data_IF_411620976783
#
_entry.id   IF_411620976783
#
_cell.length_a   1.000
_cell.length_b   1.000
_cell.length_c   1.000
_cell.angle_alpha   90.00
_cell.angle_beta   90.00
_cell.angle_gamma   90.00
#
_symmetry.space_group_name_H-M   'P 1'
#
loop_
_entity.id
_entity.type
_entity.pdbx_description
1 polymer ?
#
# COMPACT_ATOMS: atom_id res chain seq x y z
N UNK A 1 -30.68 29.59 28.21
CA UNK A 1 -30.31 28.08 28.53
C UNK A 1 -30.45 27.67 30.07
N UNK A 2 -31.34 27.02 30.80
CA UNK A 2 -31.04 26.30 31.66
C UNK A 2 -29.80 25.52 31.81
N UNK A 3 -28.93 26.35 33.42
CA UNK A 3 -27.65 25.74 33.49
C UNK A 3 -27.49 23.90 33.11
N UNK A 4 -28.56 23.55 33.51
CA UNK A 4 -28.74 21.81 33.26
C UNK A 4 -27.84 21.69 31.68
N UNK A 5 -28.14 21.90 30.63
CA UNK A 5 -28.11 22.03 29.37
C UNK A 5 -26.49 22.32 28.99
N UNK A 6 -25.93 23.32 29.92
CA UNK A 6 -24.46 23.90 29.74
C UNK A 6 -23.78 23.19 30.22
N UNK A 7 -24.09 22.30 31.42
CA UNK A 7 -23.37 21.10 32.02
C UNK A 7 -23.45 19.81 31.39
N UNK A 8 -24.88 19.33 30.42
CA UNK A 8 -24.23 18.41 29.36
C UNK A 8 -23.43 18.65 28.40
N UNK A 9 -23.14 19.81 27.96
CA UNK A 9 -22.21 20.42 26.66
C UNK A 9 -21.18 20.00 26.89
N UNK A 10 -20.90 20.88 28.20
CA UNK A 10 -19.38 20.53 29.14
C UNK A 10 -18.70 19.48 29.35
N UNK A 11 -19.61 17.87 29.35
CA UNK A 11 -19.29 17.02 29.65
C UNK A 11 -18.99 16.41 28.34
N UNK A 12 -19.98 16.53 27.86
CA UNK A 12 -19.71 15.76 26.35
C UNK A 12 -18.77 16.06 25.37
N UNK A 13 -17.73 17.93 25.76
CA UNK A 13 -16.90 18.11 25.06
C UNK A 13 -15.97 17.73 25.81
N UNK A 14 -15.65 17.40 27.18
CA UNK A 14 -15.22 16.74 27.82
C UNK A 14 -14.63 15.00 27.49
N UNK A 15 -15.45 14.42 27.26
CA UNK A 15 -15.56 13.29 27.00
C UNK A 15 -15.31 12.87 25.13
N UNK A 16 -15.72 13.98 24.54
CA UNK A 16 -15.06 14.35 23.18
C UNK A 16 -13.46 14.25 22.78
N UNK A 17 -12.73 15.49 23.77
CA UNK A 17 -11.26 15.77 24.14
C UNK A 17 -10.80 14.46 24.65
N UNK A 18 -11.16 13.75 25.42
CA UNK A 18 -10.55 12.60 26.01
C UNK A 18 -10.95 11.37 25.16
N UNK A 19 -11.43 11.29 24.13
CA UNK A 19 -11.84 9.73 23.42
C UNK A 19 -11.09 10.93 22.22
N UNK A 20 -10.34 12.30 21.41
CA UNK A 20 -9.48 12.08 21.22
C UNK A 20 -8.13 12.33 21.08
N UNK A 21 -8.13 11.60 22.27
CA UNK A 21 -6.41 11.53 23.28
C UNK A 21 -6.39 9.89 23.18
N UNK A 22 -7.03 9.27 22.69
CA UNK A 22 -7.18 7.90 22.76
C UNK A 22 -7.03 7.14 21.95
N UNK A 23 -7.24 7.40 20.71
CA UNK A 23 -7.31 6.77 19.92
C UNK A 23 -6.40 7.68 18.38
N UNK A 24 -5.05 7.50 18.68
CA UNK A 24 -4.10 7.55 17.33
C UNK A 24 -4.53 7.00 16.51
N UNK A 25 -5.18 7.48 15.56
CA UNK A 25 -5.88 6.38 14.02
C UNK A 25 -4.35 6.43 13.43
N UNK A 26 -3.58 5.59 12.91
CA UNK A 26 -2.41 5.52 12.46
C UNK A 26 -2.73 6.26 11.12
N UNK A 27 -1.66 7.03 10.55
CA UNK A 27 -1.43 7.01 8.95
C UNK A 27 -0.35 7.86 8.94
N UNK A 28 0.49 6.40 7.94
CA UNK A 28 2.05 6.96 7.32
C UNK A 28 1.57 7.61 6.00
N UNK A 29 0.55 8.22 5.60
CA UNK A 29 0.29 8.67 4.38
C UNK A 29 0.83 10.52 5.04
N UNK A 30 0.52 11.26 4.17
CA UNK A 30 0.38 12.85 4.11
C UNK A 30 -0.94 12.96 4.20
N UNK A 31 -1.15 13.75 5.10
CA UNK A 31 -2.58 14.24 5.45
C UNK A 31 -3.40 14.80 3.88
N UNK A 32 -4.33 14.43 3.60
CA UNK A 32 -5.13 14.92 2.38
C UNK A 32 -4.84 16.22 2.44
N UNK A 33 -4.78 17.67 1.69
CA UNK A 33 -4.94 18.83 1.89
C UNK A 33 -6.52 18.95 1.87
N UNK A 34 -7.12 19.60 2.88
CA UNK A 34 -8.76 19.75 2.72
C UNK A 34 -8.88 20.97 1.82
N UNK A 35 -9.10 20.31 0.83
CA UNK A 35 -9.69 21.44 -0.84
C UNK A 35 -11.64 21.51 -0.10
N UNK A 36 -11.76 22.56 0.79
CA UNK A 36 -12.75 22.81 0.72
C UNK A 36 -14.33 21.75 0.80
N UNK A 37 -14.94 21.29 1.71
CA UNK A 37 -16.08 20.64 1.83
C UNK A 37 -15.61 19.55 2.68
N UNK A 38 -16.90 18.92 3.43
CA UNK A 38 -16.33 17.25 4.16
C UNK A 38 -16.00 16.18 3.22
N UNK A 39 -15.19 16.30 2.30
CA UNK A 39 -14.86 15.44 1.60
C UNK A 39 -13.75 15.54 1.01
N UNK A 40 -12.75 14.44 1.74
CA UNK A 40 -11.40 13.75 1.71
C UNK A 40 -11.06 13.18 0.24
N UNK A 41 -10.47 13.82 -0.82
CA UNK A 41 -10.10 13.53 -2.15
C UNK A 41 -8.29 13.60 -1.49
N UNK A 42 -8.14 11.86 -1.82
CA UNK A 42 -6.63 11.58 -1.79
C UNK A 42 -6.42 10.94 -3.69
N UNK A 43 -5.46 11.60 -3.96
CA UNK A 43 -4.78 11.01 -5.33
C UNK A 43 -3.49 10.30 -4.75
N UNK A 44 -3.39 9.35 -4.79
CA UNK A 44 -1.52 9.66 -4.15
C UNK A 44 -1.10 8.94 -5.74
N UNK A 45 -0.79 10.11 -6.32
CA UNK A 45 0.91 9.37 -7.43
C UNK A 45 2.09 9.26 -6.50
N UNK A 46 2.72 8.53 -6.35
CA UNK A 46 3.75 7.65 -6.30
C UNK A 46 4.71 7.99 -7.12
N UNK A 47 5.75 8.39 -7.15
CA UNK A 47 6.74 8.59 -8.10
C UNK A 47 7.74 7.02 -7.82
N UNK A 48 6.99 6.21 -8.56
CA UNK A 48 7.92 4.36 -8.79
C UNK A 48 9.32 5.11 -8.62
N UNK A 49 10.19 4.89 -7.60
CA UNK A 49 11.40 4.79 -7.58
C UNK A 49 12.09 3.41 -8.32
N UNK A 50 13.26 4.18 -8.98
CA UNK A 50 14.28 2.90 -9.78
C UNK A 50 15.77 2.73 -8.94
N UNK A 51 15.58 3.07 -7.40
CA UNK A 51 16.83 2.58 -7.16
C UNK A 51 18.19 3.42 -7.17
N UNK A 52 18.22 4.26 -8.31
CA UNK A 52 19.35 4.11 -8.97
C UNK A 52 20.16 5.81 -8.26
N UNK A 53 21.51 6.01 -7.99
CA UNK A 53 21.61 7.01 -7.88
C UNK A 53 20.83 8.16 -6.50
N UNK A 54 20.55 7.10 -5.54
CA UNK A 54 20.16 7.23 -4.06
C UNK A 54 21.38 6.75 -3.30
N UNK A 55 21.90 7.47 -2.53
CA UNK A 55 22.83 7.38 -1.09
C UNK A 55 22.16 8.09 0.28
N UNK A 56 22.41 7.50 1.34
CA UNK A 56 21.76 8.07 2.81
C UNK A 56 23.05 7.86 3.45
N UNK A 57 23.10 8.70 4.78
CA UNK A 57 23.89 8.85 5.99
C UNK A 57 23.22 9.41 7.16
N UNK A 58 23.35 8.71 7.83
CA UNK A 58 22.61 9.11 9.18
C UNK A 58 23.83 9.73 10.56
N UNK A 59 23.53 10.97 10.95
CA UNK A 59 24.35 11.72 11.69
C UNK A 59 23.91 11.99 13.16
N UNK A 60 24.91 12.08 14.08
CA UNK A 60 23.96 12.30 15.42
C UNK A 60 24.18 13.78 16.08
N UNK A 61 23.06 13.81 16.38
CA UNK A 61 22.25 15.11 16.79
C UNK A 61 22.18 15.69 18.11
N UNK A 62 22.44 17.08 18.74
CA UNK A 62 22.73 17.39 20.08
C UNK A 62 21.34 17.61 21.06
N UNK A 63 20.23 17.67 20.28
CA UNK A 63 18.38 18.08 19.96
C UNK A 63 17.90 17.99 18.78
N UNK A 64 16.66 17.74 19.07
CA UNK A 64 15.67 18.12 17.40
C UNK A 64 15.81 19.09 16.83
N UNK A 65 16.84 18.73 15.12
CA UNK A 65 17.22 20.23 14.69
C UNK A 65 18.37 20.97 15.10
N UNK A 66 19.13 20.24 15.84
CA UNK A 66 20.29 21.23 16.45
C UNK A 66 21.50 20.12 16.06
N UNK A 67 22.05 20.69 15.05
CA UNK A 67 22.87 20.29 14.84
C UNK A 67 24.04 20.79 15.81
N UNK A 68 25.57 19.62 16.19
CA UNK A 68 26.87 20.12 17.44
C UNK A 68 27.57 21.13 16.66
N UNK A 69 28.24 21.46 17.32
CA UNK A 69 29.40 22.92 16.50
C UNK A 69 30.42 22.85 17.34
N UNK A 70 31.42 22.68 16.98
CA UNK A 70 32.81 22.73 17.37
C UNK A 70 32.95 24.59 18.37
N UNK A 71 34.14 24.03 19.10
CA UNK A 71 34.59 24.78 19.96
C UNK A 71 34.35 26.86 19.25
N UNK A 72 34.65 26.96 17.93
CA UNK A 72 34.01 27.81 16.96
C UNK A 72 32.50 28.44 16.51
N UNK A 73 31.37 27.59 16.73
CA UNK A 73 29.97 27.07 16.48
C UNK A 73 29.84 27.05 15.20
N UNK A 74 30.74 26.26 14.22
CA UNK A 74 30.52 25.87 13.17
C UNK A 74 30.12 24.42 13.39
N UNK A 75 29.04 24.15 12.45
CA UNK A 75 28.36 22.24 12.61
C UNK A 75 29.77 21.19 12.47
N UNK A 76 29.39 20.41 13.18
CA UNK A 76 30.12 19.13 13.26
C UNK A 76 29.16 17.80 13.20
N UNK A 77 29.34 17.40 11.86
CA UNK A 77 28.01 16.44 12.01
C UNK A 77 29.07 14.86 12.36
N UNK A 78 28.99 14.23 13.10
CA UNK A 78 29.35 12.90 13.25
C UNK A 78 28.83 11.61 12.50
N UNK A 79 29.17 11.17 11.56
CA UNK A 79 28.37 9.97 10.88
C UNK A 79 28.19 8.98 11.87
N UNK A 80 26.69 8.09 12.14
CA UNK A 80 26.50 7.16 13.36
C UNK A 80 26.81 5.84 12.38
N UNK A 81 27.23 5.22 12.68
CA UNK A 81 27.35 3.54 12.38
C UNK A 81 26.84 2.25 12.83
N UNK A 82 26.89 2.62 14.25
CA UNK A 82 26.43 1.69 15.03
C UNK A 82 25.14 2.24 15.77
N UNK A 83 24.14 1.98 15.89
CA UNK A 83 23.26 2.61 16.11
C UNK A 83 22.17 1.36 17.56
N UNK A 84 23.04 0.43 18.10
CA UNK A 84 22.58 -0.21 19.19
C UNK A 84 23.61 0.30 20.64
N UNK A 85 22.76 0.16 21.84
CA UNK A 85 22.79 0.81 22.91
C UNK A 85 22.49 -0.61 24.32
N UNK A 86 24.05 -0.46 24.61
CA UNK A 86 23.85 -2.18 25.57
C UNK A 86 24.26 -1.56 26.84
N UNK A 87 25.03 -0.96 27.45
CA UNK A 87 25.45 -0.74 28.57
C UNK A 87 25.74 1.15 28.79
N UNK A 88 25.36 2.30 29.37
CA UNK A 88 24.60 1.75 30.45
C UNK A 88 22.85 1.84 30.28
N UNK A 89 22.65 1.23 28.84
CA UNK A 89 21.05 1.52 28.34
C UNK A 89 20.72 2.99 28.72
N UNK A 90 19.69 3.16 27.54
CA UNK A 90 18.99 5.01 27.45
C UNK A 90 18.55 5.18 29.09
N UNK A 91 18.43 5.91 29.91
CA UNK A 91 17.97 6.40 30.71
C UNK A 91 16.46 6.61 30.87
N UNK A 92 15.71 6.57 31.95
CA UNK A 92 14.62 6.94 31.88
C UNK A 92 14.20 8.26 31.30
N UNK A 93 13.69 9.00 30.64
CA UNK A 93 12.96 10.15 29.63
C UNK A 93 14.29 10.64 29.04
N UNK A 94 14.97 9.90 28.47
CA UNK A 94 16.30 10.27 27.75
C UNK A 94 16.08 10.34 26.31
N UNK A 95 16.47 10.17 25.25
CA UNK A 95 16.66 10.37 23.90
C UNK A 95 18.02 11.10 23.25
N UNK A 96 17.97 9.58 22.47
CA UNK A 96 18.64 10.03 21.05
C UNK A 96 18.33 10.58 20.09
N UNK A 97 18.82 11.62 19.63
CA UNK A 97 18.68 12.55 18.57
C UNK A 97 19.59 11.82 17.04
N UNK A 98 18.74 11.55 15.73
CA UNK A 98 19.51 11.92 14.56
C UNK A 98 19.13 12.27 13.55
N UNK A 99 19.82 12.80 12.52
CA UNK A 99 19.45 13.45 11.16
C UNK A 99 19.90 12.29 10.37
N UNK A 100 19.28 11.37 9.10
CA UNK A 100 19.33 10.68 8.10
C UNK A 100 19.35 11.85 6.88
N UNK A 101 19.71 12.05 6.12
CA UNK A 101 20.02 12.76 4.83
C UNK A 101 20.14 11.94 3.48
N UNK A 102 19.45 12.12 2.85
CA UNK A 102 18.73 11.07 2.02
C UNK A 102 19.14 12.04 0.47
N UNK A 103 20.28 11.72 -0.01
CA UNK A 103 20.57 11.75 -1.56
C UNK A 103 20.21 11.62 -2.69
N UNK A 104 19.86 12.23 -3.57
CA UNK A 104 19.38 11.58 -5.51
C UNK A 104 20.27 12.27 -6.11
N UNK A 105 21.51 12.04 -6.81
CA UNK A 105 22.03 12.41 -8.44
C UNK A 105 21.64 11.95 -9.21
N UNK A 106 20.63 11.03 -9.39
CA UNK A 106 19.92 10.65 -10.41
C UNK A 106 18.81 12.08 -10.99
N UNK A 107 18.42 11.99 -12.17
CA UNK A 107 17.38 12.73 -13.19
C UNK A 107 16.28 12.47 -12.99
N UNK A 108 16.00 11.67 -12.06
CA UNK A 108 14.18 11.22 -11.78
C UNK A 108 13.80 11.39 -10.08
N UNK A 109 12.67 12.16 -10.06
CA UNK A 109 12.16 11.88 -8.72
C UNK A 109 11.84 10.33 -8.34
N UNK A 110 12.04 10.46 -6.72
CA UNK A 110 12.20 9.05 -6.26
C UNK A 110 12.00 8.96 -4.87
N UNK A 111 10.39 8.12 -4.76
CA UNK A 111 10.14 7.57 -3.32
C UNK A 111 10.57 6.76 -2.55
N UNK A 112 11.17 7.09 -1.18
CA UNK A 112 11.68 6.20 -0.65
C UNK A 112 11.29 5.80 1.10
N UNK A 113 11.53 5.06 1.36
CA UNK A 113 11.26 4.67 2.95
C UNK A 113 12.76 4.08 3.84
N UNK A 114 12.56 4.80 4.88
CA UNK A 114 13.77 4.85 5.76
C UNK A 114 13.10 3.67 6.70
N UNK A 115 13.81 2.55 7.35
CA UNK A 115 13.89 1.62 8.29
C UNK A 115 15.16 1.27 9.17
N UNK A 116 14.96 0.76 10.43
CA UNK A 116 15.29 0.15 11.15
C UNK A 116 15.82 -1.40 10.93
N UNK A 117 16.91 -2.10 10.88
CA UNK A 117 16.87 -3.52 10.76
C UNK A 117 17.33 -4.01 12.32
N UNK A 118 16.42 -5.38 12.08
CA UNK A 118 16.46 -5.99 13.45
C UNK A 118 16.79 -5.84 14.59
N UNK A 119 15.57 -4.79 15.30
CA UNK A 119 15.67 -4.27 16.05
C UNK A 119 15.10 -5.15 17.08
N UNK A 120 16.21 -5.48 18.40
CA UNK A 120 15.96 -6.43 19.35
C UNK A 120 16.22 -5.92 20.94
N UNK A 121 15.92 -6.35 21.63
CA UNK A 121 16.44 -6.37 22.87
C UNK A 121 14.97 -5.83 24.01
N UNK A 122 14.02 -5.58 23.18
CA UNK A 122 12.56 -4.79 24.01
C UNK A 122 11.82 -5.77 25.06
N UNK A 123 12.78 -7.12 25.44
CA UNK A 123 12.06 -7.65 26.70
C UNK A 123 11.88 -7.32 27.97
N UNK A 124 12.70 -5.92 28.24
CA UNK A 124 12.06 -6.02 29.67
C UNK A 124 10.80 -5.00 29.38
N UNK A 125 9.91 -5.02 30.35
CA UNK A 125 8.46 -4.95 30.11
C UNK A 125 8.81 -3.08 31.15
N UNK A 126 9.47 -3.05 31.60
CA UNK A 126 10.01 -1.58 32.46
C UNK A 126 10.66 -0.76 31.46
N UNK A 127 11.08 -1.37 30.83
CA UNK A 127 12.15 -0.27 29.62
C UNK A 127 11.10 -0.20 28.51
N UNK A 128 11.03 1.52 27.94
CA UNK A 128 9.88 1.43 26.65
C UNK A 128 10.67 1.91 25.22
N UNK A 129 10.80 1.50 24.26
CA UNK A 129 11.28 1.60 23.26
C UNK A 129 10.25 2.52 22.44
N UNK A 130 10.79 3.95 22.18
CA UNK A 130 9.67 4.96 21.18
C UNK A 130 11.01 5.08 20.05
N UNK A 131 10.29 4.79 19.03
CA UNK A 131 10.81 5.48 17.61
C UNK A 131 10.09 7.13 17.54
N UNK A 132 10.65 7.80 17.28
CA UNK A 132 9.98 9.39 16.63
C UNK A 132 10.98 9.94 15.80
N UNK A 133 9.82 10.95 15.06
CA UNK A 133 10.28 11.48 13.90
C UNK A 133 9.77 13.05 14.36
N UNK A 134 10.66 13.66 13.79
CA UNK A 134 10.14 15.41 14.51
C UNK A 134 10.29 16.18 13.03
N UNK A 135 11.23 16.04 11.82
CA UNK A 135 10.62 16.66 10.76
C UNK A 135 10.41 14.90 9.54
N UNK A 136 9.55 15.02 8.59
CA UNK A 136 8.38 16.02 8.13
C UNK A 136 7.37 15.94 9.02
N UNK A 137 7.24 15.13 9.99
CA UNK A 137 6.08 15.70 11.09
C UNK A 137 6.57 15.01 12.65
N UNK A 138 6.16 15.70 13.76
CA UNK A 138 6.36 14.92 15.11
C UNK A 138 5.15 14.14 15.24
N UNK A 139 5.80 12.78 15.41
CA UNK A 139 4.90 12.26 15.70
C UNK A 139 6.39 10.95 16.69
N UNK A 140 5.48 9.63 17.24
CA UNK A 140 6.10 8.71 18.21
C UNK A 140 5.52 7.53 18.57
N UNK A 141 6.37 6.16 18.56
CA UNK A 141 5.61 5.05 18.14
C UNK A 141 6.28 4.05 19.58
N UNK A 142 5.51 3.69 20.19
CA UNK A 142 6.29 2.43 20.87
C UNK A 142 6.37 0.77 20.30
N UNK A 143 7.38 0.54 20.65
CA UNK A 143 7.92 -0.52 20.13
C UNK A 143 8.11 -2.21 21.05
N UNK A 144 7.81 -1.55 22.16
CA UNK A 144 8.11 -2.61 23.19
C UNK A 144 6.78 -3.21 23.71
N UNK A 145 5.72 -2.69 23.31
CA UNK A 145 4.76 -3.49 23.72
C UNK A 145 4.25 -4.29 22.14
N UNK A 146 4.65 -4.11 20.89
CA UNK A 146 4.42 -4.64 20.00
C UNK A 146 5.01 -5.79 20.47
N UNK A 147 3.94 -7.26 20.76
CA UNK A 147 3.86 -8.45 20.46
C UNK A 147 3.36 -8.62 19.26
N UNK A 148 4.10 -8.85 18.22
CA UNK A 148 3.73 -9.87 17.05
C UNK A 148 3.18 -11.06 17.64
N UNK A 149 2.04 -11.06 18.34
CA UNK A 149 1.65 -12.43 19.06
C UNK A 149 1.90 -13.42 18.04
N UNK A 150 2.51 -14.62 17.91
CA UNK A 150 2.28 -15.46 16.78
C UNK A 150 0.47 -15.90 16.92
N UNK A 151 -0.14 -15.98 15.94
CA UNK A 151 -1.77 -16.23 15.14
C UNK A 151 -1.87 -14.59 15.06
N UNK A 152 -1.63 -13.62 15.42
CA UNK A 152 -2.45 -12.13 14.94
C UNK A 152 -2.27 -12.07 13.31
N UNK A 153 -3.14 -11.91 12.41
CA UNK A 153 -3.05 -11.02 11.16
C UNK A 153 -3.93 -10.06 11.09
N UNK A 154 -3.32 -8.66 9.70
CA UNK A 154 -3.86 -7.35 10.12
C UNK A 154 -4.86 -7.77 7.93
N UNK A 155 -5.45 -7.74 8.13
CA UNK A 155 -6.70 -7.66 6.81
C UNK A 155 -6.41 -6.05 6.54
N UNK A 156 -6.30 -6.74 5.07
CA UNK A 156 -6.23 -5.42 3.86
C UNK A 156 -7.21 -5.69 3.24
N UNK A 157 -7.94 -4.78 2.81
CA UNK A 157 -9.13 -4.24 2.30
C UNK A 157 -8.32 -4.06 0.39
N UNK A 158 -8.84 -4.65 -0.51
CA UNK A 158 -8.23 -4.31 -1.61
C UNK A 158 -9.14 -3.77 -3.13
N UNK A 159 -10.22 -5.07 -2.59
CA UNK A 159 -11.22 -4.45 -3.87
C UNK A 159 -10.95 -3.91 -5.04
N UNK A 160 -10.06 -4.92 -5.83
CA UNK A 160 -10.08 -4.69 -6.95
C UNK A 160 -10.15 -6.10 -7.69
N UNK A 161 -11.68 -5.73 -9.31
CA UNK A 161 -11.39 -6.84 -10.39
C UNK A 161 -11.36 -6.22 -11.45
N UNK A 162 -11.22 -6.69 -12.47
CA UNK A 162 -11.19 -6.64 -13.84
C UNK A 162 -12.88 -6.80 -14.50
N UNK A 163 -13.01 -6.29 -15.41
CA UNK A 163 -14.41 -6.48 -16.37
C UNK A 163 -13.40 -6.30 -18.05
N UNK A 164 -13.94 -6.88 -18.84
CA UNK A 164 -13.79 -6.71 -20.09
C UNK A 164 -13.97 -5.77 -21.30
N UNK A 165 -13.15 -5.27 -22.12
CA UNK A 165 -13.84 -4.29 -23.11
C UNK A 165 -13.31 -4.81 -24.61
N UNK A 166 -14.00 -5.41 -25.17
CA UNK A 166 -13.67 -6.21 -26.59
C UNK A 166 -13.72 -5.36 -27.65
N UNK A 167 -12.59 -4.83 -28.40
CA UNK A 167 -12.89 -3.99 -29.68
C UNK A 167 -12.46 -4.96 -31.06
N UNK A 168 -13.35 -4.89 -32.20
CA UNK A 168 -13.42 -5.42 -33.37
C UNK A 168 -11.83 -5.19 -33.64
N UNK A 169 -11.37 -6.34 -34.16
CA UNK A 169 -9.65 -6.72 -34.31
C UNK A 169 -9.61 -5.83 -35.96
N UNK A 170 -11.04 -6.43 -36.82
CA UNK A 170 -10.39 -5.51 -37.87
C UNK A 170 -10.49 -4.03 -37.97
N UNK A 171 -11.24 -3.66 -36.94
CA UNK A 171 -11.80 -2.16 -36.87
C UNK A 171 -10.67 -1.39 -36.22
N UNK A 172 -9.43 -1.99 -35.42
CA UNK A 172 -8.43 -1.38 -34.77
C UNK A 172 -7.19 -0.68 -35.88
N UNK A 173 -7.39 0.24 -36.39
CA UNK A 173 -6.74 1.41 -37.37
C UNK A 173 -6.52 2.21 -35.67
N UNK A 174 -5.24 2.94 -35.46
CA UNK A 174 -4.99 4.31 -34.40
C UNK A 174 -6.02 5.34 -34.44
N UNK A 175 -7.21 5.42 -33.33
CA UNK A 175 -7.63 6.14 -33.71
C UNK A 175 -9.40 6.45 -33.97
N UNK A 176 -9.73 5.15 -33.87
CA UNK A 176 -11.22 4.66 -34.71
C UNK A 176 -12.35 4.64 -33.82
N UNK A 177 -11.76 4.32 -32.38
CA UNK A 177 -12.53 4.21 -31.14
C UNK A 177 -12.47 5.36 -30.04
N UNK A 178 -12.04 6.64 -30.62
CA UNK A 178 -11.30 7.82 -29.72
C UNK A 178 -12.88 8.40 -28.86
N UNK A 179 -14.14 7.64 -28.96
CA UNK A 179 -15.30 8.28 -28.64
C UNK A 179 -15.63 7.30 -26.83
N UNK A 180 -14.40 6.05 -26.83
CA UNK A 180 -15.01 5.62 -25.78
C UNK A 180 -14.41 6.41 -24.49
N UNK A 181 -15.10 6.66 -23.40
CA UNK A 181 -14.47 7.46 -22.36
C UNK A 181 -13.89 6.20 -21.28
N UNK A 182 -14.72 5.52 -20.61
CA UNK A 182 -14.30 5.11 -19.51
C UNK A 182 -15.43 3.92 -19.53
N UNK A 183 -15.33 2.32 -18.72
CA UNK A 183 -16.25 1.68 -17.79
C UNK A 183 -16.60 2.78 -16.55
N UNK A 184 -17.67 2.48 -16.41
CA UNK A 184 -18.36 2.81 -15.13
C UNK A 184 -19.16 1.91 -14.61
N UNK A 185 -19.10 1.58 -13.54
CA UNK A 185 -19.33 0.08 -12.54
C UNK A 185 -19.80 0.99 -11.30
N UNK A 186 -21.00 -0.21 -11.01
CA UNK A 186 -21.66 0.49 -9.54
C UNK A 186 -22.13 -0.88 -8.60
N UNK A 187 -21.80 -0.60 -7.69
CA UNK A 187 -23.04 -1.38 -6.46
C UNK A 187 -23.96 -0.46 -5.77
N UNK A 188 -25.11 -1.13 -6.35
CA UNK A 188 -26.11 0.11 -6.09
C UNK A 188 -25.95 1.88 -6.40
N UNK A 189 -26.34 2.37 -5.70
CA UNK A 189 -26.61 3.53 -5.58
C UNK A 189 -25.27 4.47 -4.39
N UNK A 190 -24.67 3.00 -4.06
CA UNK A 190 -23.52 3.44 -2.39
C UNK A 190 -22.50 3.58 -3.27
N UNK A 191 -21.65 2.72 -3.89
CA UNK A 191 -20.56 2.63 -4.97
C UNK A 191 -20.46 2.69 -6.43
N UNK A 192 -19.25 3.83 -6.38
CA UNK A 192 -19.33 4.36 -8.35
C UNK A 192 -17.86 3.89 -8.28
N UNK A 193 -17.40 3.31 -9.71
CA UNK A 193 -16.17 2.84 -9.76
C UNK A 193 -15.96 2.83 -11.26
N UNK A 194 -15.28 3.92 -11.53
CA UNK A 194 -14.45 4.29 -12.42
C UNK A 194 -13.58 3.82 -13.37
N UNK A 195 -13.03 3.51 -14.58
CA UNK A 195 -12.03 2.75 -15.37
C UNK A 195 -11.87 3.75 -16.66
N UNK A 196 -10.95 4.64 -16.82
CA UNK A 196 -11.13 5.39 -18.19
C UNK A 196 -10.26 4.54 -19.15
N UNK A 197 -10.81 5.17 -20.27
CA UNK A 197 -9.81 4.27 -21.27
C UNK A 197 -8.82 4.36 -21.65
N UNK A 198 -7.78 5.64 -20.90
CA UNK A 198 -6.52 5.76 -21.09
C UNK A 198 -6.28 4.51 -20.01
N UNK A 199 -6.77 4.45 -18.67
CA UNK A 199 -6.61 3.45 -17.57
C UNK A 199 -5.91 1.77 -18.01
N UNK A 200 -6.89 1.77 -18.87
CA UNK A 200 -6.91 0.41 -19.27
C UNK A 200 -5.90 -0.35 -19.67
N UNK A 201 -5.89 -1.78 -19.47
CA UNK A 201 -4.70 -2.70 -19.68
C UNK A 201 -4.98 -2.87 -20.65
N UNK A 202 -4.04 -2.94 -22.19
CA UNK A 202 -4.17 -3.77 -22.71
C UNK A 202 -3.44 -5.26 -22.77
N UNK A 203 -4.31 -6.44 -23.21
CA UNK A 203 -4.24 -7.83 -22.63
C UNK A 203 -3.13 -8.76 -23.60
N UNK A 204 -3.22 -7.71 -25.12
CA UNK A 204 -2.45 -8.43 -26.63
C UNK A 204 -2.87 -9.97 -26.50
N UNK A 205 -4.26 -9.89 -26.02
CA UNK A 205 -5.27 -11.29 -26.60
C UNK A 205 -6.47 -10.98 -27.26
N UNK A 206 -7.17 -11.92 -27.68
CA UNK A 206 -8.38 -11.18 -28.49
C UNK A 206 -9.24 -12.75 -27.53
N UNK A 207 -10.77 -12.51 -27.96
CA UNK A 207 -11.68 -13.22 -28.01
C UNK A 207 -12.43 -13.32 -29.34
N UNK A 208 -13.11 -14.42 -29.08
CA UNK A 208 -13.78 -14.49 -29.98
C UNK A 208 -15.49 -14.98 -30.28
N UNK A 209 -16.28 -14.17 -30.75
CA UNK A 209 -17.73 -14.44 -30.21
C UNK A 209 -18.61 -14.15 -31.83
N UNK A 210 -19.65 -15.21 -31.86
CA UNK A 210 -20.98 -14.50 -32.89
C UNK A 210 -21.99 -13.80 -32.11
N UNK A 211 -22.38 -12.36 -33.25
CA UNK A 211 -23.07 -11.32 -32.48
C UNK A 211 -24.46 -11.84 -33.33
N UNK A 212 -25.33 -12.04 -32.84
CA UNK A 212 -26.62 -12.47 -33.52
C UNK A 212 -27.25 -11.21 -34.51
N UNK A 213 -27.65 -11.97 -35.86
CA UNK A 213 -28.22 -10.95 -36.47
C UNK A 213 -27.34 -9.83 -36.87
N UNK A 214 -25.35 -9.89 -36.71
CA UNK A 214 -24.92 -9.40 -37.23
C UNK A 214 -23.40 -10.40 -37.97
N UNK A 215 -22.99 -10.04 -39.06
CA UNK A 215 -22.11 -10.58 -40.21
C UNK A 215 -21.79 -11.67 -40.89
N UNK A 216 -24.09 -12.31 -40.76
CA UNK A 216 -24.51 -13.71 -41.09
C UNK A 216 -24.18 -14.23 -39.71
N UNK A 217 -24.26 -13.73 -38.35
CA UNK A 217 -23.26 -15.13 -37.51
C UNK A 217 -22.81 -15.91 -37.67
N UNK A 218 -21.59 -15.02 -38.28
CA UNK A 218 -19.59 -15.85 -38.33
C UNK A 218 -19.59 -15.34 -37.26
N UNK A 219 -18.42 -16.28 -37.11
CA UNK A 219 -17.79 -16.17 -35.56
C UNK A 219 -16.62 -14.42 -36.20
N UNK A 220 -16.38 -13.65 -34.97
CA UNK A 220 -15.94 -12.55 -35.39
C UNK A 220 -14.60 -12.67 -33.89
N UNK A 221 -13.67 -11.62 -34.56
CA UNK A 221 -12.13 -11.79 -33.59
C UNK A 221 -12.44 -10.31 -32.83
N UNK A 222 -12.13 -9.92 -31.22
CA UNK A 222 -12.07 -8.63 -30.55
C UNK A 222 -10.49 -8.95 -29.81
N UNK A 223 -10.11 -7.77 -29.94
CA UNK A 223 -9.10 -7.46 -28.96
C UNK A 223 -9.17 -6.74 -27.83
N UNK A 224 -8.54 -7.82 -26.83
CA UNK A 224 -9.68 -7.51 -25.44
C UNK A 224 -8.73 -6.72 -24.60
N UNK A 225 -9.49 -5.82 -23.79
CA UNK A 225 -8.74 -4.44 -22.73
C UNK A 225 -8.88 -4.99 -21.43
N UNK A 226 -8.78 -5.27 -20.56
CA UNK A 226 -8.82 -5.16 -18.92
C UNK A 226 -9.34 -3.83 -18.63
N UNK A 227 -10.31 -3.69 -17.70
CA UNK A 227 -10.69 -2.55 -16.93
C UNK A 227 -10.99 -2.90 -15.78
N UNK A 228 -10.20 -2.17 -14.82
CA UNK A 228 -10.11 -2.03 -13.31
C UNK A 228 -11.22 -1.16 -12.66
N UNK A 229 -12.34 -2.14 -12.05
CA UNK A 229 -13.16 -1.52 -11.09
C UNK A 229 -13.32 -2.01 -9.59
N UNK A 230 -13.54 -1.56 -8.59
CA UNK A 230 -13.95 -2.08 -7.58
C UNK A 230 -14.26 -3.72 -7.80
N UNK A 231 -13.65 -4.00 -6.88
CA UNK A 231 -14.61 -5.53 -6.90
C UNK A 231 -15.74 -5.82 -6.24
N UNK A 232 -16.33 -4.95 -5.22
CA UNK A 232 -17.89 -4.72 -5.03
C UNK A 232 -19.07 -4.31 -5.85
N UNK A 233 -18.24 -3.59 -6.77
CA UNK A 233 -19.04 -3.62 -8.30
C UNK A 233 -20.11 -5.21 -8.43
N UNK A 234 -21.07 -5.03 -8.87
CA UNK A 234 -22.42 -6.20 -9.65
C UNK A 234 -22.50 -5.58 -11.24
N UNK A 235 -22.66 -4.47 -11.12
CA UNK A 235 -23.08 -3.71 -12.39
C UNK A 235 -22.03 -3.12 -13.24
N UNK A 236 -21.71 -3.09 -14.47
CA UNK A 236 -21.29 -1.29 -15.41
C UNK A 236 -21.40 -1.20 -17.01
N UNK A 237 -21.13 -0.24 -17.34
CA UNK A 237 -21.22 0.06 -18.61
C UNK A 237 -20.53 1.21 -19.59
N UNK A 238 -20.55 0.67 -20.86
CA UNK A 238 -19.26 1.80 -21.56
C UNK A 238 -20.52 2.89 -21.60
N UNK A 239 -19.27 4.19 -21.43
CA UNK A 239 -19.66 5.33 -21.09
C UNK A 239 -18.79 6.17 -22.90
N UNK A 240 -19.26 6.48 -23.57
CA UNK A 240 -18.89 7.12 -24.78
C UNK A 240 -18.42 9.33 -24.39
N UNK A 241 -17.85 9.88 -25.29
CA UNK A 241 -17.86 10.97 -25.17
C UNK A 241 -19.34 11.91 -24.95
N UNK A 242 -19.25 13.17 -24.77
CA UNK A 242 -20.31 13.59 -24.30
C UNK A 242 -21.13 12.98 -23.35
N UNK A 243 -21.36 12.32 -22.39
CA UNK A 243 -22.22 11.65 -21.40
C UNK A 243 -23.42 10.77 -22.08
N UNK A 244 -22.66 10.13 -22.98
CA UNK A 244 -23.38 9.25 -23.78
C UNK A 244 -23.11 7.72 -23.74
N UNK A 245 -23.98 7.07 -23.22
CA UNK A 245 -24.13 5.34 -23.02
C UNK A 245 -24.47 4.57 -24.17
N UNK A 246 -23.41 3.82 -24.49
CA UNK A 246 -23.24 2.73 -25.73
C UNK A 246 -24.70 1.37 -25.16
N UNK A 247 -24.62 0.90 -24.03
CA UNK A 247 -25.59 0.16 -23.71
C UNK A 247 -26.75 0.78 -22.73
N UNK A 248 -27.91 0.30 -23.67
CA UNK A 248 -29.01 0.70 -22.43
C UNK A 248 -29.05 -0.16 -21.06
N UNK A 249 -29.01 -1.60 -20.65
CA UNK A 249 -29.08 -2.38 -19.99
C UNK A 249 -27.63 -1.68 -18.96
N UNK A 250 -27.60 -2.47 -17.72
CA UNK A 250 -26.45 -2.40 -16.66
C UNK A 250 -26.40 -4.10 -17.05
N UNK A 251 -24.73 -5.17 -17.91
CA UNK A 251 -24.37 -6.35 -17.51
C UNK A 251 -24.57 -6.75 -16.12
N UNK A 252 -24.60 -7.25 -15.25
CA UNK A 252 -24.76 -7.97 -14.18
C UNK A 252 -23.00 -8.86 -14.66
N UNK A 253 -22.33 -8.28 -13.71
CA UNK A 253 -20.55 -8.95 -13.84
C UNK A 253 -20.45 -10.07 -13.54
N UNK A 254 -21.33 -10.86 -12.76
CA UNK A 254 -21.32 -12.23 -13.11
C UNK A 254 -21.33 -12.54 -14.06
N UNK A 255 -22.40 -12.43 -14.45
CA UNK A 255 -23.24 -13.52 -15.37
C UNK A 255 -22.83 -12.47 -17.21
N UNK A 256 -22.02 -11.83 -17.15
CA UNK A 256 -21.58 -10.95 -18.38
C UNK A 256 -20.34 -10.13 -18.06
N UNK A 257 -19.16 -10.09 -18.01
CA UNK A 257 -18.19 -9.13 -17.26
C UNK A 257 -17.53 -8.55 -18.98
N UNK A 258 -18.09 -9.02 -19.65
CA UNK A 258 -17.44 -8.41 -21.07
C UNK A 258 -18.43 -7.61 -21.87
N UNK A 259 -18.17 -6.49 -22.35
CA UNK A 259 -19.33 -5.41 -23.24
C UNK A 259 -18.02 -5.66 -24.57
N UNK A 260 -18.34 -6.25 -25.87
CA UNK A 260 -17.88 -6.31 -27.04
C UNK A 260 -18.39 -5.04 -27.49
N UNK A 261 -17.47 -4.02 -28.24
CA UNK A 261 -17.88 -2.56 -29.38
C UNK A 261 -17.28 -2.71 -30.79
N UNK A 262 -17.96 -2.16 -31.60
CA UNK A 262 -17.82 -2.55 -32.63
C UNK A 262 -18.80 -1.51 -33.41
N UNK A 263 -18.34 -1.25 -34.64
CA UNK A 263 -19.07 -0.65 -35.89
C UNK A 263 -19.82 -1.64 -36.99
N UNK A 264 -20.83 -1.43 -37.38
CA UNK A 264 -21.53 -2.09 -38.08
C UNK A 264 -22.42 -1.32 -38.96
N UNK A 265 -22.76 -1.10 -40.64
CA UNK A 265 -23.64 -0.17 -40.96
C UNK A 265 -23.52 1.23 -40.76
N UNK A 266 -22.34 2.01 -40.59
CA UNK A 266 -22.21 2.73 -40.25
C UNK A 266 -22.43 3.39 -38.80
N UNK A 267 -22.88 2.42 -37.99
CA UNK A 267 -23.35 2.80 -36.56
C UNK A 267 -22.38 2.37 -35.53
N UNK A 268 -22.05 2.51 -34.44
CA UNK A 268 -21.24 1.67 -33.34
C UNK A 268 -22.33 1.24 -32.29
N UNK A 269 -22.29 -0.12 -31.82
CA UNK A 269 -23.10 -0.96 -31.34
C UNK A 269 -22.34 -1.66 -30.52
N UNK A 270 -22.88 -2.04 -29.22
CA UNK A 270 -22.72 -3.17 -28.22
C UNK A 270 -23.19 -4.74 -28.02
N UNK A 271 -22.58 -5.49 -27.78
CA UNK A 271 -22.87 -6.64 -27.36
C UNK A 271 -22.23 -7.07 -25.68
N UNK A 272 -22.74 -7.67 -24.59
CA UNK A 272 -22.88 -8.26 -23.85
C UNK A 272 -22.58 -9.49 -23.35
N UNK A 273 -21.53 -9.88 -23.04
CA UNK A 273 -20.94 -11.12 -23.26
C UNK A 273 -20.36 -11.64 -22.03
N UNK A 274 -20.20 -12.78 -21.72
CA UNK A 274 -19.51 -14.18 -21.03
C UNK A 274 -18.03 -14.21 -21.29
N UNK A 275 -16.94 -13.74 -20.64
CA UNK A 275 -15.85 -14.60 -20.78
C UNK A 275 -15.71 -15.12 -18.99
N UNK A 276 -14.51 -16.25 -19.33
CA UNK A 276 -14.10 -16.64 -18.30
C UNK A 276 -13.44 -15.48 -17.65
N UNK A 277 -13.23 -16.21 -15.83
CA UNK A 277 -13.23 -15.09 -14.86
C UNK A 277 -12.09 -14.21 -14.87
N UNK A 278 -12.30 -12.91 -14.89
CA UNK A 278 -11.26 -12.23 -14.87
C UNK A 278 -10.15 -11.99 -13.62
N UNK A 279 -8.88 -11.37 -13.84
CA UNK A 279 -8.99 -11.40 -12.07
C UNK A 279 -9.47 -10.56 -11.17
N UNK A 280 -9.62 -10.71 -9.64
CA UNK A 280 -10.24 -10.10 -8.84
C UNK A 280 -10.00 -10.42 -7.70
N UNK A 281 -9.56 -9.63 -6.55
CA UNK A 281 -8.84 -9.20 -5.42
C UNK A 281 -9.79 -8.56 -4.46
N UNK A 282 -11.00 -9.14 -3.22
CA UNK A 282 -11.51 -8.47 -2.31
C UNK A 282 -10.83 -7.92 -1.30
N UNK A 283 -9.79 -9.17 -0.98
CA UNK A 283 -9.29 -9.04 0.46
C UNK A 283 -8.14 -9.80 0.66
N UNK A 284 -7.07 -9.13 1.26
CA UNK A 284 -6.23 -10.43 1.85
C UNK A 284 -5.39 -9.72 3.06
N UNK A 285 -4.12 -10.11 3.55
CA UNK A 285 -3.86 -9.20 4.49
C UNK A 285 -2.39 -8.48 4.28
N UNK A 286 -2.14 -7.58 5.10
CA UNK A 286 -0.86 -6.56 5.18
C UNK A 286 -0.04 -7.44 5.92
N UNK A 287 -0.04 -8.22 7.02
CA UNK A 287 0.71 -8.95 7.88
C UNK A 287 0.56 -9.90 8.64
N UNK A 288 0.51 -10.89 9.05
CA UNK A 288 0.65 -11.99 9.64
C UNK A 288 2.06 -12.40 10.74
N UNK A 289 1.60 -13.35 11.63
CA UNK A 289 2.82 -13.73 12.62
C UNK A 289 2.19 -15.14 13.05
N UNK A 290 3.45 -15.91 13.36
CA UNK A 290 3.51 -17.88 13.28
C UNK A 290 4.56 -18.03 14.15
N UNK A 291 3.95 -19.29 14.69
CA UNK A 291 5.59 -19.49 15.54
C UNK A 291 6.37 -20.54 14.71
N UNK A 292 7.59 -20.79 14.98
CA UNK A 292 7.99 -22.02 13.66
C UNK A 292 7.25 -23.50 13.71
N UNK A 293 6.79 -24.26 13.64
CA UNK A 293 6.01 -25.41 13.29
C UNK A 293 4.44 -25.06 12.91
N UNK A 294 4.08 -23.74 13.26
CA UNK A 294 2.68 -23.73 13.23
C UNK A 294 2.22 -23.50 11.95
N UNK A 295 0.72 -23.44 11.77
CA UNK A 295 0.02 -23.32 9.85
C UNK A 295 -0.72 -21.80 10.55
N UNK A 296 -0.70 -21.22 9.25
CA UNK A 296 -1.47 -19.91 9.09
C UNK A 296 -2.14 -19.63 8.51
N UNK A 297 -3.54 -19.60 8.48
CA UNK A 297 -4.27 -19.56 7.17
C UNK A 297 -4.73 -17.98 5.91
N UNK A 298 -3.74 -17.81 5.12
CA UNK A 298 -4.11 -16.51 4.58
C UNK A 298 -4.88 -16.52 3.25
N UNK A 299 -5.67 -17.45 2.95
CA UNK A 299 -6.22 -17.25 2.30
C UNK A 299 -6.89 -15.95 1.82
N UNK A 300 -6.98 -15.64 0.33
CA UNK A 300 -7.47 -14.26 0.17
C UNK A 300 -8.97 -14.25 -0.24
N UNK A 301 -9.86 -13.34 -0.31
CA UNK A 301 -10.77 -13.24 -0.94
C UNK A 301 -11.49 -13.06 -2.13
N UNK A 302 -12.20 -13.87 -3.25
CA UNK A 302 -12.10 -12.58 -4.55
C UNK A 302 -12.54 -13.77 -5.17
N UNK A 303 -11.94 -13.61 -6.47
CA UNK A 303 -12.28 -14.73 -7.78
C UNK A 303 -10.92 -16.13 -7.62
N UNK A 304 -11.50 -16.64 -6.51
CA UNK A 304 -10.49 -17.50 -6.11
C UNK A 304 -9.70 -19.03 -6.95
N UNK A 305 -10.47 -19.30 -7.93
CA UNK A 305 -10.39 -19.87 -9.22
C UNK A 305 -9.25 -19.03 -10.21
N UNK A 306 -8.63 -18.05 -9.71
CA UNK A 306 -7.69 -17.71 -10.65
C UNK A 306 -6.36 -17.55 -9.64
N UNK A 307 -6.41 -17.57 -8.32
CA UNK A 307 -5.37 -17.41 -7.31
C UNK A 307 -4.36 -18.19 -7.05
N UNK A 308 -2.94 -17.55 -7.18
CA UNK A 308 -1.92 -18.07 -6.68
C UNK A 308 -0.75 -18.15 -5.67
N UNK A 309 -0.27 -18.52 -4.95
CA UNK A 309 0.22 -18.08 -3.98
C UNK A 309 1.73 -18.19 -3.73
N UNK A 310 2.86 -17.26 -3.23
CA UNK A 310 4.05 -17.41 -3.11
C UNK A 310 4.99 -17.29 -2.30
N UNK A 311 5.78 -17.55 -2.05
CA UNK A 311 6.99 -17.00 -0.73
C UNK A 311 8.37 -16.61 -1.31
N UNK A 312 8.24 -15.64 -0.59
CA UNK A 312 9.97 -15.27 -1.55
C UNK A 312 11.26 -15.87 -0.66
N UNK A 313 10.55 -16.30 0.39
CA UNK A 313 11.50 -17.27 1.01
C UNK A 313 11.35 -18.62 1.60
N UNK A 314 10.71 -19.75 1.00
CA UNK A 314 10.40 -20.72 1.34
C UNK A 314 11.40 -21.41 2.14
N UNK A 315 12.79 -21.19 2.67
CA UNK A 315 13.30 -21.59 3.94
C UNK A 315 12.63 -20.81 4.99
N UNK A 316 12.04 -19.73 4.98
CA UNK A 316 11.43 -19.01 6.31
C UNK A 316 9.77 -19.64 6.18
N UNK A 317 9.05 -19.33 4.97
CA UNK A 317 7.99 -19.85 5.01
C UNK A 317 7.51 -20.80 4.09
N UNK A 318 6.84 -21.69 3.93
CA UNK A 318 5.94 -22.06 2.47
C UNK A 318 4.52 -21.69 2.58
N UNK A 319 4.04 -21.88 1.40
CA UNK A 319 2.40 -21.42 1.20
C UNK A 319 1.66 -22.73 -0.01
N UNK A 320 0.85 -22.90 0.60
CA UNK A 320 -0.08 -24.36 -0.20
C UNK A 320 -0.90 -23.41 -0.94
N UNK A 321 -1.25 -24.10 -2.05
CA UNK A 321 -2.41 -23.62 -3.35
C UNK A 321 -4.36 -22.92 -2.39
N UNK A 322 -4.42 -23.44 -1.59
CA UNK A 322 -5.42 -23.01 -0.51
C UNK A 322 -5.27 -21.59 0.30
N UNK A 323 -3.36 -21.40 -0.15
CA UNK A 323 -3.39 -19.86 1.28
C UNK A 323 -3.06 -20.16 2.61
N UNK A 324 -2.82 -21.79 2.58
CA UNK A 324 -1.92 -22.13 3.89
C UNK A 324 -0.91 -21.75 4.05
N UNK A 325 -0.53 -21.11 4.73
CA UNK A 325 1.24 -21.31 4.95
C UNK A 325 1.60 -21.91 6.17
N UNK A 326 2.60 -22.50 6.02
CA UNK A 326 3.47 -23.21 7.03
C UNK A 326 4.88 -22.74 7.22
N UNK A 327 5.07 -22.48 8.85
CA UNK A 327 5.95 -21.61 9.26
C UNK A 327 7.14 -22.28 9.57
N UNK A 328 8.42 -22.50 8.97
CA UNK A 328 9.51 -23.23 8.76
C UNK A 328 10.54 -22.82 9.74
N UNK A 329 11.15 -21.32 9.59
CA UNK A 329 12.26 -21.62 10.15
C UNK A 329 12.26 -19.71 10.88
N UNK A 330 12.50 -18.94 12.04
CA UNK A 330 12.37 -17.97 12.53
C UNK A 330 13.16 -17.29 11.07
N UNK A 331 12.63 -15.90 11.15
CA UNK A 331 12.83 -14.83 9.99
C UNK A 331 11.57 -14.33 9.43
N UNK A 332 11.79 -13.68 8.40
CA UNK A 332 10.87 -13.30 7.67
C UNK A 332 10.35 -13.19 6.28
N UNK A 333 9.00 -13.22 5.61
CA UNK A 333 9.09 -13.72 4.18
C UNK A 333 8.02 -12.98 4.09
N UNK A 334 7.56 -12.66 2.36
CA UNK A 334 6.61 -12.18 2.43
C UNK A 334 5.56 -13.32 1.43
N UNK A 335 4.58 -13.84 1.72
CA UNK A 335 3.62 -14.47 1.11
C UNK A 335 2.42 -13.82 0.28
N UNK A 336 2.80 -13.83 -1.71
CA UNK A 336 2.33 -13.03 -2.28
C UNK A 336 1.21 -13.79 -3.06
N UNK A 337 0.44 -13.01 -2.98
CA UNK A 337 -1.06 -13.50 -3.86
C UNK A 337 -1.33 -12.92 -4.90
N UNK A 338 -1.30 -13.75 -6.27
CA UNK A 338 -1.95 -13.32 -7.59
C UNK A 338 -2.98 -13.63 -7.89
N UNK A 339 -3.99 -13.50 -8.32
CA UNK A 339 -5.22 -13.48 -9.48
C UNK A 339 -4.61 -12.99 -10.83
N UNK A 340 -4.67 -13.83 -11.50
CA UNK A 340 -4.59 -13.99 -13.08
C UNK A 340 -5.96 -14.84 -13.83
N UNK A 341 -6.43 -13.75 -14.09
CA UNK A 341 -7.70 -13.79 -15.31
C UNK A 341 -7.43 -14.29 -16.50
N UNK A 342 -8.58 -14.55 -16.95
CA UNK A 342 -8.51 -15.34 -18.47
C UNK A 342 -7.77 -15.00 -19.62
N UNK A 343 -7.38 -13.56 -19.76
CA UNK A 343 -6.62 -12.62 -19.98
C UNK A 343 -5.27 -12.43 -20.33
N UNK A 344 -4.90 -12.91 -18.88
CA UNK A 344 -3.79 -12.39 -18.50
C UNK A 344 -3.37 -11.43 -17.77
N UNK A 345 -4.63 -10.44 -17.40
CA UNK A 345 -4.66 -9.33 -16.38
C UNK A 345 -4.39 -9.68 -14.73
N UNK A 346 -3.31 -9.39 -14.43
CA UNK A 346 -3.13 -9.71 -12.80
C UNK A 346 -3.97 -8.61 -12.15
N UNK A 347 -3.81 -9.17 -10.87
CA UNK A 347 -3.79 -8.36 -9.71
C UNK A 347 -3.09 -9.06 -8.13
N UNK A 348 -2.23 -7.96 -8.16
CA UNK A 348 -1.46 -8.99 -6.90
C UNK A 348 -1.57 -8.47 -5.30
N UNK A 349 -1.39 -9.23 -4.09
CA UNK A 349 -1.13 -8.57 -3.05
C UNK A 349 0.02 -9.22 -2.17
N UNK A 350 0.38 -8.64 -1.41
CA UNK A 350 1.32 -8.89 -0.49
C UNK A 350 1.08 -8.99 1.36
N UNK A 351 1.65 -9.87 1.85
CA UNK A 351 1.41 -10.04 3.50
C UNK A 351 3.36 -10.70 4.16
N UNK A 352 3.40 -9.37 4.94
CA UNK A 352 4.43 -9.68 5.61
C UNK A 352 4.10 -10.42 6.31
N UNK A 353 5.16 -11.61 6.55
CA UNK A 353 5.18 -12.72 7.91
C UNK A 353 6.13 -12.89 8.04
N UNK A 354 6.14 -12.68 9.66
CA UNK A 354 6.96 -12.60 10.58
C UNK A 354 6.81 -14.58 11.16
N UNK A 355 8.03 -15.12 11.18
CA UNK A 355 8.16 -16.55 11.68
C UNK A 355 9.11 -16.26 13.24
N UNK A 356 8.30 -16.55 14.21
CA UNK A 356 8.54 -17.05 15.62
C UNK A 356 10.13 -17.67 15.80
N UNK A 357 10.61 -17.91 16.39
CA UNK A 357 11.30 -18.75 16.89
C UNK A 357 11.41 -19.46 17.78
N UNK A 358 11.29 -20.56 18.86
CA UNK A 358 10.56 -21.22 19.83
C UNK A 358 11.09 -20.50 20.76
N UNK A 359 12.25 -19.77 21.33
CA UNK A 359 12.78 -18.99 22.25
C UNK A 359 13.47 -17.47 21.66
N UNK A 360 12.63 -16.93 21.35
CA UNK A 360 13.12 -15.28 20.77
C UNK A 360 11.90 -14.60 20.65
N UNK A 361 11.60 -13.23 21.51
CA UNK A 361 10.11 -12.99 21.13
C UNK A 361 10.25 -11.60 20.99
N UNK A 362 11.33 -10.90 20.92
CA UNK A 362 11.20 -9.65 20.12
C UNK A 362 12.11 -9.08 19.35
N UNK A 363 12.14 -9.76 18.24
CA UNK A 363 13.04 -9.00 17.34
C UNK A 363 12.08 -8.24 16.00
N UNK A 364 12.55 -7.31 16.17
CA UNK A 364 11.43 -6.37 15.04
C UNK A 364 12.36 -6.61 13.75
N UNK A 365 12.30 -6.88 12.78
CA UNK A 365 13.49 -6.77 11.56
C UNK A 365 12.75 -5.36 10.32
N UNK A 366 12.25 -5.16 10.83
CA UNK A 366 11.91 -3.82 9.61
C UNK A 366 11.07 -2.89 10.53
N UNK A 367 11.45 -1.51 11.11
CA UNK A 367 11.08 -0.62 11.84
C UNK A 367 10.75 0.31 11.32
N UNK A 368 9.52 0.94 10.89
CA UNK A 368 9.80 1.92 9.55
C UNK A 368 10.18 3.28 10.74
N UNK A 369 11.09 4.54 10.11
CA UNK A 369 11.45 5.61 10.59
C UNK A 369 10.63 6.41 10.21
N UNK A 370 10.62 6.32 8.65
CA UNK A 370 9.48 7.70 7.80
C UNK A 370 9.51 6.64 6.84
N UNK A 371 8.32 6.76 5.89
CA UNK A 371 7.95 6.29 4.90
C UNK A 371 7.70 7.19 3.67
N UNK A 372 7.91 6.91 2.32
CA UNK A 372 7.03 7.47 1.04
C UNK A 372 7.64 8.98 1.04
N UNK A 373 8.76 8.98 1.38
CA UNK A 373 9.50 10.21 1.48
C UNK A 373 10.01 10.54 -0.21
N UNK A 374 9.44 12.05 -0.77
CA UNK A 374 9.85 12.05 -2.02
C UNK A 374 11.20 12.91 -2.21
N UNK A 375 12.18 12.33 -3.00
CA UNK A 375 13.48 13.01 -2.78
C UNK A 375 13.33 13.58 -3.86
N UNK A 376 13.76 15.02 -4.55
CA UNK A 376 13.48 15.67 -6.07
C UNK A 376 14.51 14.59 -6.67
N UNK A 377 14.38 14.99 -8.53
CA UNK A 377 15.84 14.73 -8.98
C UNK A 377 17.08 15.94 -8.89
N UNK A 378 17.84 15.60 -9.26
CA UNK A 378 19.04 16.64 -9.23
C UNK A 378 18.94 17.65 -10.25
N UNK A 379 19.56 18.86 -9.66
CA UNK A 379 19.77 20.04 -10.23
C UNK A 379 20.61 20.35 -10.94
N UNK A 380 20.86 21.57 -11.52
CA UNK A 380 21.96 22.22 -12.25
C UNK A 380 22.56 23.17 -11.25
N UNK A 381 22.38 22.69 -9.76
CA UNK A 381 22.96 23.16 -8.80
C UNK A 381 23.69 22.17 -7.75
N UNK A 382 22.88 21.11 -8.61
CA UNK A 382 23.73 19.71 -7.90
C UNK A 382 22.92 18.57 -7.54
N UNK A 383 23.21 17.57 -6.44
CA UNK A 383 22.41 16.89 -6.16
C UNK A 383 21.67 17.28 -5.26
N UNK A 384 19.92 17.07 -4.70
CA UNK A 384 19.24 17.00 -3.89
C UNK A 384 19.40 16.28 -2.80
N UNK A 385 19.01 16.80 -1.46
CA UNK A 385 18.91 16.47 -0.05
C UNK A 385 17.81 16.82 0.45
N UNK A 386 17.13 16.00 1.13
CA UNK A 386 16.02 15.49 1.93
C UNK A 386 16.84 15.16 3.46
N UNK A 387 16.06 15.94 4.52
CA UNK A 387 16.66 15.49 5.71
C UNK A 387 15.74 14.44 6.73
N UNK A 388 15.76 13.96 7.51
CA UNK A 388 14.55 13.25 8.08
C UNK A 388 15.31 13.54 9.34
N UNK A 389 14.51 13.64 10.61
CA UNK A 389 15.02 13.88 11.86
C UNK A 389 14.40 12.74 13.18
N UNK A 390 15.28 12.05 13.45
CA UNK A 390 13.73 11.21 14.00
C UNK A 390 15.79 10.61 15.67
N UNK A 391 14.56 10.39 16.09
CA UNK A 391 15.05 10.00 17.93
C UNK A 391 14.47 8.77 18.11
N UNK A 392 15.50 8.10 19.15
CA UNK A 392 14.98 6.64 20.37
C UNK A 392 14.64 7.59 21.31
N UNK A 393 13.83 7.31 22.24
CA UNK A 393 13.33 7.51 23.38
C UNK A 393 12.85 6.51 24.47
N UNK A 394 13.30 6.72 25.44
CA UNK A 394 13.03 5.66 26.80
C UNK A 394 11.78 6.06 27.68
N UNK A 395 10.53 5.62 27.74
CA UNK A 395 9.39 6.05 28.42
C UNK A 395 9.74 5.08 30.04
N UNK A 396 10.33 3.81 29.79
CA UNK A 396 9.84 3.35 30.85
C UNK A 396 10.77 3.75 32.34
N UNK A 397 10.58 2.96 33.39
CA UNK A 397 10.95 3.10 34.06
C UNK A 397 12.43 2.38 34.73
N UNK A 398 12.89 1.81 33.75
CA UNK A 398 14.38 0.97 33.73
C UNK A 398 14.98 1.45 32.94
N UNK A 399 16.68 1.32 32.93
CA UNK A 399 16.89 1.58 31.22
C UNK A 399 16.91 1.14 30.00
N UNK A 400 16.98 1.56 29.21
CA UNK A 400 16.37 0.67 27.89
C UNK A 400 17.95 0.45 27.11
N UNK A 401 17.91 -1.02 26.68
CA UNK A 401 18.70 -1.63 26.09
C UNK A 401 18.44 -2.34 24.84
N UNK A 402 18.87 -2.11 23.42
CA UNK A 402 18.49 -2.60 22.17
C UNK A 402 19.70 -2.71 21.44
N UNK A 403 19.10 -3.70 20.20
CA UNK A 403 20.22 -3.44 19.42
C UNK A 403 19.75 -3.48 17.75
N UNK A 404 20.39 -2.59 16.61
CA UNK A 404 19.91 -2.40 15.50
C UNK A 404 20.96 -2.84 14.42
N UNK A 405 20.94 -3.92 14.01
CA UNK A 405 21.86 -4.13 12.87
C UNK A 405 22.27 -2.91 11.99
N UNK A 406 21.11 -2.52 11.27
CA UNK A 406 21.13 -1.30 9.98
C UNK A 406 20.28 -0.31 9.72
N UNK A 407 20.35 0.93 9.34
CA UNK A 407 19.40 1.51 8.80
C UNK A 407 19.49 1.25 7.39
N UNK A 408 18.38 1.21 6.78
CA UNK A 408 18.38 0.99 5.37
C UNK A 408 17.06 1.66 4.55
N UNK A 409 17.44 2.06 3.07
CA UNK A 409 16.24 2.65 2.27
C UNK A 409 15.51 1.45 1.78
N UNK A 410 14.27 1.36 1.50
CA UNK A 410 13.28 0.96 0.67
C UNK A 410 13.06 1.53 -0.26
N UNK A 411 12.35 1.05 -1.37
CA UNK A 411 11.90 2.24 -2.57
C UNK A 411 10.94 1.73 -2.88
#
# INVERSE_FOLDING_TARGET
MKKSKILLVTVLALVLCLLCVTTSTFSWLPRPKEDKGNSLAWEPSYETSVGKDITMKTYSMTADGKEPVDENGKPVLTEVTDFSRSEPGLGKGERVYYRTDIKNSGTEAQSVSLFLSSLSGLDNPNAKFFLGVNSPLRTYKNYSDIDSEAGTKVKKVINEQYVYLGLHADEETEGKFNNIERIHAWKDADIISDCMWRDRLSTGKTGKWIISNKWENKEQTFNIYAMKVDYRCTDFQLKGTNNFWYNGAKPVITSKNTILFYECNNGYYVAEEKSATAAGIESFYSSAGAKVGDTVDLAATGHTDTFTYTSSDESVATVAPNGLVTAIKAGHTTITVTSTGAYGDKITAACWLTVHGTVDTKTLLDVPVATNIKVAPKTDAGDTVVSIYWYIKNEGSEPLKYTIEDIYLTL
#
